data_IF_592391246546
#
_entry.id   IF_592391246546
#
_cell.length_a   1.000
_cell.length_b   1.000
_cell.length_c   1.000
_cell.angle_alpha   90.00
_cell.angle_beta   90.00
_cell.angle_gamma   90.00
#
_symmetry.space_group_name_H-M   'P 1'
#
loop_
_entity.id
_entity.type
_entity.pdbx_description
1 polymer ?
#
# COMPACT_ATOMS: atom_id res chain seq x y z
N UNK A 1 -11.82 -2.65 -17.99
CA UNK A 1 -11.45 -1.53 -16.94
C UNK A 1 -10.54 -2.12 -16.31
N UNK A 2 -9.50 -1.65 -15.67
CA UNK A 2 -8.35 -2.16 -15.44
C UNK A 2 -8.60 -2.29 -13.77
N UNK A 3 -7.71 -2.65 -12.89
CA UNK A 3 -7.38 -2.19 -11.63
C UNK A 3 -6.42 -1.60 -11.60
N UNK A 4 -6.13 -0.47 -10.51
CA UNK A 4 -4.66 0.36 -10.04
C UNK A 4 -4.42 0.45 -8.65
N UNK A 5 -3.82 -0.62 -8.14
CA UNK A 5 -3.40 -0.31 -6.49
C UNK A 5 -1.88 0.31 -6.79
N UNK A 6 -1.67 0.63 -5.02
CA UNK A 6 -0.27 1.05 -4.91
C UNK A 6 0.06 1.40 -3.41
N UNK A 7 1.03 0.76 -3.03
CA UNK A 7 1.84 1.08 -1.81
C UNK A 7 2.09 2.57 -1.31
N UNK A 8 1.79 3.30 -0.99
CA UNK A 8 2.47 4.62 -0.01
C UNK A 8 2.81 5.00 1.24
N UNK A 9 3.99 5.63 1.11
CA UNK A 9 4.99 5.54 2.95
C UNK A 9 4.21 6.91 3.09
N UNK A 10 4.21 7.18 4.38
CA UNK A 10 3.61 8.04 5.37
C UNK A 10 4.67 8.58 6.16
N UNK A 11 5.46 9.41 6.24
CA UNK A 11 6.48 9.65 6.70
C UNK A 11 5.91 10.71 7.88
N UNK A 12 5.22 9.72 8.84
CA UNK A 12 4.36 9.80 10.53
C UNK A 12 3.82 8.64 11.16
N UNK A 13 4.39 8.21 12.04
CA UNK A 13 3.55 6.96 12.67
C UNK A 13 2.02 6.90 12.62
N UNK A 14 1.15 6.41 12.72
CA UNK A 14 0.15 6.01 12.94
C UNK A 14 -0.62 4.57 13.29
N UNK A 15 -1.08 4.69 14.74
CA UNK A 15 -1.06 3.61 15.71
C UNK A 15 -2.14 2.39 15.01
N UNK A 16 -3.38 3.31 14.57
CA UNK A 16 -4.73 2.46 13.81
C UNK A 16 -5.20 2.82 12.53
N UNK A 17 -6.29 2.13 12.07
CA UNK A 17 -6.98 2.82 10.80
C UNK A 17 -7.47 4.22 11.00
N UNK A 18 -7.83 4.43 12.27
CA UNK A 18 -8.59 5.60 13.09
C UNK A 18 -7.77 6.82 12.51
N UNK A 19 -6.73 6.59 12.74
CA UNK A 19 -5.62 7.66 13.11
C UNK A 19 -5.27 8.21 11.70
N UNK A 20 -4.93 7.15 10.91
CA UNK A 20 -5.18 7.49 9.78
C UNK A 20 -6.10 7.94 8.45
N UNK A 21 -7.81 7.22 8.77
CA UNK A 21 -8.70 8.17 8.60
C UNK A 21 -8.77 9.67 8.78
N UNK A 22 -7.96 10.10 10.27
CA UNK A 22 -8.27 11.21 10.47
C UNK A 22 -7.04 12.03 9.72
N UNK A 23 -5.77 11.63 9.19
CA UNK A 23 -5.20 12.27 8.90
C UNK A 23 -5.47 12.34 7.18
N UNK A 24 -5.93 11.04 6.69
CA UNK A 24 -6.70 11.72 5.33
C UNK A 24 -7.67 12.43 4.85
N UNK A 25 -8.67 12.60 6.03
CA UNK A 25 -9.62 13.66 5.77
C UNK A 25 -8.48 15.70 5.95
N UNK A 26 -7.50 15.42 6.47
CA UNK A 26 -6.79 16.71 6.43
C UNK A 26 -5.61 16.99 5.38
N UNK A 27 -5.56 15.66 4.34
CA UNK A 27 -4.66 15.69 3.65
C UNK A 27 -4.63 16.66 2.06
N UNK A 28 -5.77 17.46 2.14
CA UNK A 28 -6.19 18.69 1.40
C UNK A 28 -5.49 19.99 1.85
N UNK A 29 -5.80 20.47 3.37
CA UNK A 29 -5.44 21.30 3.86
C UNK A 29 -4.07 20.98 3.99
N UNK A 30 -3.24 19.53 4.76
CA UNK A 30 -2.21 19.95 4.48
C UNK A 30 -1.59 20.48 3.60
N UNK A 31 -1.42 19.96 2.55
CA UNK A 31 -1.09 20.17 0.99
C UNK A 31 -0.95 21.87 0.63
N UNK A 32 -1.94 22.12 0.96
CA UNK A 32 -2.69 23.97 0.99
C UNK A 32 -1.78 24.65 1.63
N UNK A 33 -1.11 24.15 3.13
CA UNK A 33 -0.32 24.70 3.89
C UNK A 33 1.01 24.74 3.20
N UNK A 34 1.58 23.50 3.31
CA UNK A 34 2.67 22.98 2.97
C UNK A 34 3.49 23.02 1.81
N UNK A 35 2.66 23.12 0.97
CA UNK A 35 3.37 22.88 -0.60
C UNK A 35 2.91 21.76 -1.37
N UNK A 36 3.32 21.42 -2.48
CA UNK A 36 3.64 20.49 -3.29
C UNK A 36 4.78 19.47 -2.87
N UNK A 37 6.26 20.02 -2.27
CA UNK A 37 7.18 19.53 -2.84
C UNK A 37 7.36 19.23 -1.20
N UNK A 38 6.89 20.03 -0.35
CA UNK A 38 7.23 19.75 1.13
C UNK A 38 6.20 18.48 1.13
N UNK A 39 5.18 18.12 0.65
CA UNK A 39 4.04 16.89 0.76
C UNK A 39 4.57 15.71 0.16
N UNK A 40 5.15 16.07 -1.15
CA UNK A 40 5.77 14.52 -1.41
C UNK A 40 6.75 14.42 -0.63
N UNK A 41 7.68 15.07 -0.09
CA UNK A 41 8.63 14.65 1.04
C UNK A 41 8.14 13.71 2.08
N UNK A 42 6.59 14.22 2.45
CA UNK A 42 5.84 13.75 3.63
C UNK A 42 5.44 12.27 2.92
N UNK A 43 4.63 12.31 1.78
CA UNK A 43 3.80 11.36 1.08
C UNK A 43 4.71 10.65 0.08
N UNK A 44 5.15 9.55 -0.21
CA UNK A 44 5.30 9.50 -1.32
C UNK A 44 5.02 7.98 -1.49
N UNK A 45 5.32 7.63 -2.79
CA UNK A 45 5.28 6.30 -3.44
C UNK A 45 6.25 4.97 -2.84
N UNK A 46 5.67 3.87 -1.74
CA UNK A 46 6.54 2.89 -1.10
C UNK A 46 7.44 2.01 -1.74
N UNK A 47 6.97 1.87 -2.66
CA UNK A 47 7.40 0.62 -3.72
C UNK A 47 6.32 0.74 -5.31
N UNK A 48 7.15 0.74 -6.33
CA UNK A 48 6.62 0.78 -7.66
C UNK A 48 6.67 -0.36 -8.17
N UNK A 49 5.77 -1.20 -8.09
CA UNK A 49 5.53 -2.80 -8.72
C UNK A 49 4.64 -2.85 -9.94
N UNK A 50 5.47 -2.75 -10.98
CA UNK A 50 5.06 -2.64 -12.56
C UNK A 50 3.99 -3.78 -13.19
N UNK A 51 4.27 -5.19 -12.38
CA UNK A 51 3.58 -5.87 -12.73
C UNK A 51 2.34 -6.44 -11.78
N UNK A 52 2.49 -6.17 -10.41
CA UNK A 52 1.27 -6.54 -9.92
C UNK A 52 0.31 -5.52 -9.22
N UNK A 53 1.07 -3.99 -9.66
CA UNK A 53 0.24 -2.91 -9.27
C UNK A 53 -1.19 -2.71 -10.01
N UNK A 54 -1.42 -3.34 -11.13
CA UNK A 54 -2.19 -3.34 -11.99
C UNK A 54 -3.08 -4.91 -12.22
N UNK A 55 -2.55 -5.81 -11.80
CA UNK A 55 -3.03 -7.43 -11.27
C UNK A 55 -4.12 -7.61 -10.45
N UNK A 56 -5.61 -7.78 -10.87
CA UNK A 56 -6.72 -8.28 -9.65
C UNK A 56 -6.00 -9.44 -9.08
N UNK A 57 -5.50 -10.21 -9.77
CA UNK A 57 -4.84 -11.61 -8.53
C UNK A 57 -4.35 -11.15 -7.34
N UNK A 58 -3.38 -10.19 -7.66
CA UNK A 58 -2.72 -9.52 -6.69
C UNK A 58 -3.84 -9.09 -5.65
N UNK A 59 -4.84 -8.00 -6.01
CA UNK A 59 -5.38 -7.64 -5.40
C UNK A 59 -6.45 -8.48 -4.13
N UNK A 60 -6.73 -9.03 -4.65
CA UNK A 60 -7.59 -10.68 -4.67
C UNK A 60 -6.67 -11.12 -3.06
N UNK A 61 -5.27 -11.49 -3.50
CA UNK A 61 -4.59 -12.16 -2.21
C UNK A 61 -4.35 -11.31 -1.81
N UNK A 62 -4.04 -9.77 -1.59
CA UNK A 62 -3.72 -9.19 -0.61
C UNK A 62 -4.99 -8.78 0.23
N UNK A 63 -6.44 -8.52 -0.60
CA UNK A 63 -7.93 -8.27 0.16
C UNK A 63 -8.24 -9.74 1.37
N UNK A 64 -7.76 -11.00 0.99
CA UNK A 64 -7.90 -12.49 1.49
C UNK A 64 -7.19 -12.29 2.68
N UNK A 65 -5.88 -11.69 2.57
CA UNK A 65 -4.62 -11.85 3.29
C UNK A 65 -4.96 -10.61 4.66
N UNK A 66 -5.22 -9.54 4.32
CA UNK A 66 -5.59 -8.44 5.26
C UNK A 66 -7.10 -8.92 6.03
N UNK A 67 -7.62 -9.77 5.50
CA UNK A 67 -9.05 -10.21 5.94
C UNK A 67 -9.89 -8.54 6.78
N UNK A 68 -9.84 -7.46 5.90
CA UNK A 68 -10.81 -6.14 6.27
C UNK A 68 -10.87 -5.48 4.77
N UNK A 69 -11.50 -4.49 5.15
CA UNK A 69 -11.74 -3.51 3.98
C UNK A 69 -11.08 -2.83 3.54
N UNK A 70 -10.65 -2.96 2.08
CA UNK A 70 -9.56 -2.26 1.43
C UNK A 70 -10.11 -1.12 0.65
N UNK A 71 -9.63 0.37 1.03
CA UNK A 71 -10.36 1.45 0.55
C UNK A 71 -10.18 1.92 -0.71
N UNK A 72 -10.81 1.90 -1.11
CA UNK A 72 -11.27 2.33 -2.60
C UNK A 72 -11.12 4.03 -2.98
N UNK A 73 -10.00 4.42 -3.32
CA UNK A 73 -10.06 6.22 -3.48
C UNK A 73 -11.06 6.94 -4.12
N UNK A 74 -12.04 6.39 -5.32
CA UNK A 74 -12.75 6.42 -6.29
C UNK A 74 -14.08 7.14 -5.35
N UNK A 75 -14.11 5.71 -4.55
CA UNK A 75 -15.46 5.45 -3.77
C UNK A 75 -16.00 5.67 -2.46
N UNK A 76 -14.81 5.53 -2.11
CA UNK A 76 -14.61 5.39 -0.19
C UNK A 76 -14.56 6.91 -0.08
N UNK A 77 -15.16 7.34 1.17
CA UNK A 77 -14.86 8.53 1.81
C UNK A 77 -12.91 8.61 2.31
N UNK A 78 -13.04 7.88 2.67
CA UNK A 78 -11.02 7.89 2.55
C UNK A 78 -10.28 7.04 1.90
N UNK A 79 -9.09 7.17 1.34
CA UNK A 79 -8.54 6.71 0.22
C UNK A 79 -7.92 5.71 0.51
N UNK A 80 -6.94 5.91 1.94
CA UNK A 80 -6.18 4.46 2.68
C UNK A 80 -6.00 3.45 3.16
N UNK A 81 -5.93 2.32 3.20
CA UNK A 81 -5.50 1.26 4.36
C UNK A 81 -4.25 1.12 5.11
N UNK A 82 -4.55 1.02 6.16
CA UNK A 82 -3.46 0.70 7.18
C UNK A 82 -2.82 -0.36 6.59
N UNK A 83 -1.53 -0.95 6.51
CA UNK A 83 -0.76 -1.84 6.29
C UNK A 83 0.31 -2.26 7.71
N UNK A 84 -0.21 -3.15 8.01
CA UNK A 84 1.25 -3.30 9.19
C UNK A 84 2.47 -4.37 8.93
N UNK A 85 3.54 -4.70 9.67
CA UNK A 85 4.06 -5.21 8.94
C UNK A 85 3.80 -6.52 9.11
N UNK A 86 3.16 -7.09 9.99
CA UNK A 86 2.98 -8.30 9.82
C UNK A 86 2.02 -8.97 8.94
N UNK A 87 1.04 -8.18 8.14
CA UNK A 87 0.40 -7.78 7.08
C UNK A 87 0.91 -7.97 6.13
N UNK A 88 2.04 -6.94 5.88
CA UNK A 88 3.01 -7.03 4.35
C UNK A 88 3.80 -8.46 4.94
N UNK A 89 4.25 -8.73 5.68
CA UNK A 89 5.00 -10.33 5.55
C UNK A 89 3.85 -11.43 5.15
N UNK A 90 2.95 -11.50 5.63
CA UNK A 90 1.88 -12.54 5.57
C UNK A 90 1.35 -12.31 3.59
N UNK A 91 1.50 -11.08 3.22
CA UNK A 91 0.99 -10.92 1.96
C UNK A 91 2.16 -11.16 0.95
N UNK A 92 3.68 -11.17 1.06
CA UNK A 92 4.39 -11.78 0.26
C UNK A 92 4.52 -13.61 0.71
N UNK A 93 4.04 -13.80 1.59
CA UNK A 93 4.16 -15.34 1.67
C UNK A 93 2.83 -15.86 0.65
N UNK A 94 1.92 -15.09 0.82
CA UNK A 94 0.70 -15.46 0.23
C UNK A 94 0.74 -15.32 -1.47
N UNK A 95 1.86 -14.66 -1.58
CA UNK A 95 1.73 -14.41 -3.01
C UNK A 95 2.97 -15.57 -3.38
N UNK A 96 3.81 -16.25 -2.83
CA UNK A 96 4.23 -17.55 -2.99
C UNK A 96 3.43 -18.52 -3.11
N UNK A 97 2.46 -19.21 -2.11
CA UNK A 97 2.27 -19.55 -1.91
C UNK A 97 0.87 -20.14 -3.06
N UNK A 98 -0.01 -19.00 -3.46
CA UNK A 98 -1.32 -18.41 -4.18
C UNK A 98 -0.90 -18.18 -5.79
N UNK A 99 0.32 -17.86 -6.47
CA UNK A 99 0.75 -17.69 -7.41
C UNK A 99 1.00 -19.03 -8.29
N UNK A 100 1.18 -19.36 -9.23
CA UNK A 100 1.59 -20.64 -10.30
C UNK A 100 3.26 -20.29 -10.67
N UNK A 101 3.75 -21.17 -10.88
CA UNK A 101 5.15 -20.75 -11.28
C UNK A 101 5.56 -19.96 -12.11
N UNK A 102 4.39 -20.11 -13.40
CA UNK A 102 4.67 -18.72 -14.48
C UNK A 102 4.16 -17.38 -14.03
N UNK A 103 3.45 -17.34 -12.98
CA UNK A 103 3.24 -16.34 -12.30
C UNK A 103 4.26 -15.48 -11.36
N UNK A 104 5.05 -16.93 -10.71
CA UNK A 104 6.26 -16.30 -9.79
C UNK A 104 7.50 -15.87 -10.47
N UNK A 105 7.48 -16.54 -11.57
CA UNK A 105 8.44 -16.09 -13.05
C UNK A 105 8.02 -14.57 -13.32
N UNK A 106 6.97 -14.44 -13.76
CA UNK A 106 6.63 -13.30 -14.07
C UNK A 106 6.45 -11.80 -13.12
N UNK A 107 6.50 -11.90 -11.71
CA UNK A 107 6.15 -10.92 -10.87
C UNK A 107 7.43 -11.26 -9.94
N UNK A 108 8.64 -11.94 -10.22
CA UNK A 108 9.40 -12.45 -9.27
C UNK A 108 10.35 -10.89 -9.02
N UNK A 109 10.65 -10.02 -9.39
CA UNK A 109 11.33 -8.58 -9.31
C UNK A 109 10.30 -8.18 -8.68
N UNK A 110 8.88 -8.08 -8.69
CA UNK A 110 7.99 -7.13 -8.05
C UNK A 110 7.74 -7.81 -6.46
N UNK A 111 8.20 -8.99 -6.60
CA UNK A 111 8.14 -9.79 -4.93
C UNK A 111 9.22 -9.07 -4.30
N UNK A 112 10.67 -8.82 -4.71
CA UNK A 112 11.80 -9.09 -4.51
C UNK A 112 11.83 -7.79 -4.19
N UNK A 113 11.28 -6.45 -4.67
CA UNK A 113 10.99 -5.43 -3.93
C UNK A 113 9.99 -5.06 -3.17
N UNK A 114 8.89 -5.77 -2.85
CA UNK A 114 8.10 -5.83 -1.64
C UNK A 114 8.62 -6.31 -0.59
N UNK A 115 10.00 -7.61 -0.63
CA UNK A 115 10.80 -7.75 0.64
C UNK A 115 11.78 -6.82 0.87
N UNK A 116 12.40 -6.09 -0.20
CA UNK A 116 12.88 -4.89 0.53
C UNK A 116 12.50 -4.05 0.92
N UNK A 117 10.83 -3.95 0.51
CA UNK A 117 10.19 -2.93 1.20
C UNK A 117 10.08 -2.79 2.56
N UNK A 118 10.23 -4.42 3.09
CA UNK A 118 9.56 -5.28 4.35
C UNK A 118 11.03 -4.66 4.96
N UNK A 119 11.94 -5.23 4.35
CA UNK A 119 13.36 -5.50 5.68
C UNK A 119 13.50 -3.76 5.60
N UNK A 120 13.67 -2.90 4.39
CA UNK A 120 13.84 -1.79 4.88
C UNK A 120 13.24 -0.64 5.25
N UNK A 121 12.30 -0.69 5.29
CA UNK A 121 10.87 0.10 5.83
C UNK A 121 10.79 0.50 7.50
N UNK A 122 10.76 1.74 7.81
CA UNK A 122 11.21 2.36 9.51
C UNK A 122 9.66 1.93 9.59
N UNK A 123 9.42 1.06 10.44
CA UNK A 123 7.93 0.74 10.54
C UNK A 123 7.64 1.63 12.27
N UNK A 124 8.90 2.08 12.80
CA UNK A 124 8.68 2.56 14.02
C UNK A 124 8.29 3.68 13.46
N UNK A 125 8.73 4.62 12.85
CA UNK A 125 8.77 6.17 12.61
C UNK A 125 7.43 6.12 11.39
N UNK A 126 7.14 5.61 10.46
CA UNK A 126 6.30 5.37 9.01
C UNK A 126 5.30 4.80 9.03
N UNK A 127 4.34 4.95 8.37
CA UNK A 127 3.07 4.49 8.17
C UNK A 127 3.14 3.50 6.95
N UNK A 128 2.68 2.57 5.95
CA UNK A 128 2.94 1.92 4.92
C UNK A 128 1.40 1.99 5.09
N UNK A 129 0.76 2.37 3.56
CA UNK A 129 -0.66 2.49 3.71
C UNK A 129 -0.90 1.68 2.11
N UNK A 130 -1.91 1.28 1.64
CA UNK A 130 -2.37 0.75 0.56
C UNK A 130 -3.86 1.47 0.11
N UNK A 131 -4.04 1.82 -1.42
CA UNK A 131 -5.00 2.23 -1.89
C UNK A 131 -5.12 1.81 -3.34
N UNK A 132 -6.41 1.66 -3.89
CA UNK A 132 -6.58 0.92 -5.01
C UNK A 132 -7.99 1.91 -5.66
N UNK A 133 -8.39 1.54 -7.11
CA UNK A 133 -9.35 1.52 -7.77
C UNK A 133 -9.58 0.66 -8.83
N UNK A 134 -11.22 0.96 -9.14
CA UNK A 134 -10.88 0.17 -10.68
C UNK A 134 -11.86 0.53 -11.60
#
# INVERSE_FOLDING_TARGET
>A
MGYDGGFTKIRMKMRNQKDLDKYDRLRNSIYNIIGRDNFYKFENIAVDLPHLDNNWKQFEILKDTLNKKIRNYETDDNDFTLITKDELERYISNLYELLDEKELELYNKDIMLLKELYDTFDWDNDTLVFSYSY
#
